data_IF_436889667067
#
_entry.id   IF_436889667067
#
_cell.length_a   1.000
_cell.length_b   1.000
_cell.length_c   1.000
_cell.angle_alpha   90.00
_cell.angle_beta   90.00
_cell.angle_gamma   90.00
#
_symmetry.space_group_name_H-M   'P 1'
#
loop_
_entity.id
_entity.type
_entity.pdbx_description
1 polymer ?
#
# COMPACT_ATOMS: atom_id res chain seq x y z
N UNK A 1 -18.84 -17.84 -0.10
CA UNK A 1 -17.32 -18.12 0.00
C UNK A 1 -17.13 -17.48 1.39
N UNK A 2 -16.49 -18.39 2.62
CA UNK A 2 -16.26 -17.77 4.06
C UNK A 2 -14.75 -17.27 4.10
N UNK A 3 -14.61 -16.44 3.94
CA UNK A 3 -12.77 -15.85 4.38
C UNK A 3 -12.97 -15.38 5.45
N UNK A 4 -11.76 -15.14 6.07
CA UNK A 4 -10.91 -14.85 7.25
C UNK A 4 -9.54 -14.05 6.90
N UNK A 5 -9.60 -12.95 6.99
CA UNK A 5 -8.26 -12.22 6.98
C UNK A 5 -7.62 -11.98 7.87
N UNK A 6 -6.61 -12.65 8.11
CA UNK A 6 -5.67 -12.69 9.32
C UNK A 6 -4.12 -11.65 9.34
N UNK A 7 -4.47 -10.91 10.26
CA UNK A 7 -3.35 -9.91 10.07
C UNK A 7 -2.72 -9.44 11.03
N UNK A 8 -1.38 -9.20 11.24
CA UNK A 8 -0.30 -8.76 11.96
C UNK A 8 -0.04 -7.20 12.73
N UNK A 9 -1.36 -6.50 11.82
CA UNK A 9 -1.15 -4.78 11.32
C UNK A 9 -2.14 -4.36 12.22
N UNK A 10 -2.37 -3.07 12.28
CA UNK A 10 -3.06 -1.95 13.37
C UNK A 10 -4.29 -1.25 13.07
N UNK A 11 -5.08 -1.28 13.45
CA UNK A 11 -6.37 -0.54 12.95
C UNK A 11 -7.05 0.03 14.02
N UNK A 12 -7.60 0.77 13.71
CA UNK A 12 -7.09 2.05 12.48
C UNK A 12 -5.97 2.85 12.38
N UNK A 13 -5.57 2.69 11.13
CA UNK A 13 -4.41 3.42 10.94
C UNK A 13 -3.58 3.73 9.35
N UNK A 14 -3.41 4.40 9.19
CA UNK A 14 -2.79 5.52 8.10
C UNK A 14 -1.79 4.80 7.45
N UNK A 15 -1.37 3.62 7.64
CA UNK A 15 -0.14 2.94 6.88
C UNK A 15 -0.98 2.69 5.91
N UNK A 16 -0.26 2.08 4.58
CA UNK A 16 -0.22 1.83 3.45
C UNK A 16 -0.98 0.61 3.32
N UNK A 17 -0.22 -0.08 4.09
CA UNK A 17 -0.48 -1.74 4.03
C UNK A 17 -1.71 -1.88 4.94
N UNK A 18 -2.23 -1.15 6.07
CA UNK A 18 -3.59 -1.12 6.44
C UNK A 18 -4.50 -0.24 5.77
N UNK A 19 -4.39 0.04 5.02
CA UNK A 19 -5.37 0.68 4.27
C UNK A 19 -5.54 -0.16 2.96
N UNK A 20 -4.71 -0.97 2.39
CA UNK A 20 -4.97 -2.26 1.37
C UNK A 20 -5.56 -3.56 2.00
N UNK A 21 -5.15 -4.00 3.16
CA UNK A 21 -6.02 -4.59 2.99
C UNK A 21 -7.38 -4.22 4.05
N UNK A 22 -7.78 -3.43 4.38
CA UNK A 22 -9.00 -3.00 4.93
C UNK A 22 -9.98 -2.79 3.49
N UNK A 23 -9.41 -2.23 2.27
CA UNK A 23 -9.97 -1.96 1.33
C UNK A 23 -10.30 -3.30 0.05
N UNK A 24 -9.02 -4.05 0.62
CA UNK A 24 -9.48 -5.56 0.05
C UNK A 24 -10.77 -6.40 0.74
N UNK A 25 -10.72 -6.08 2.08
CA UNK A 25 -11.96 -6.90 2.72
C UNK A 25 -13.35 -6.31 2.68
N UNK A 26 -12.99 -4.58 2.16
CA UNK A 26 -14.24 -4.36 1.88
C UNK A 26 -15.14 -4.52 0.46
N UNK A 27 -14.26 -4.95 -0.55
CA UNK A 27 -14.03 -5.18 -1.78
C UNK A 27 -14.55 -6.87 -2.01
N UNK A 28 -13.95 -7.69 -1.28
CA UNK A 28 -14.14 -9.14 -0.69
C UNK A 28 -15.97 -9.17 -0.25
N UNK A 29 -16.35 -8.33 0.46
CA UNK A 29 -17.31 -8.07 0.81
C UNK A 29 -18.61 -7.50 -0.35
N UNK A 30 -18.10 -6.81 -0.91
CA UNK A 30 -19.05 -6.54 -1.91
C UNK A 30 -18.83 -7.22 -3.20
N UNK A 31 -18.44 -8.25 -3.31
CA UNK A 31 -18.46 -9.29 -3.90
C UNK A 31 -19.10 -11.06 -3.48
N UNK A 32 -19.52 -10.26 -2.50
CA UNK A 32 -20.68 -11.71 -1.32
C UNK A 32 -19.96 -12.56 -1.16
N UNK A 33 -18.73 -12.25 -0.31
CA UNK A 33 -17.33 -13.30 0.44
C UNK A 33 -17.72 -12.47 1.82
N UNK A 34 -18.64 -13.64 2.56
CA UNK A 34 -18.10 -13.63 4.11
C UNK A 34 -17.21 -13.19 4.80
N UNK A 35 -16.55 -12.01 4.89
CA UNK A 35 -15.30 -11.57 5.41
C UNK A 35 -15.31 -11.54 6.57
N UNK A 36 -14.10 -11.75 7.39
CA UNK A 36 -14.05 -11.54 9.18
C UNK A 36 -12.44 -10.84 8.47
N UNK A 37 -12.16 -9.88 9.51
CA UNK A 37 -10.70 -9.38 9.49
C UNK A 37 -10.59 -9.54 11.00
N UNK A 38 -9.66 -10.36 10.99
CA UNK A 38 -8.84 -10.25 12.07
C UNK A 38 -7.41 -9.68 12.81
N UNK A 39 -7.28 -9.02 13.84
CA UNK A 39 -6.43 -7.91 13.89
C UNK A 39 -5.90 -8.33 15.20
N UNK A 40 -4.40 -7.75 15.74
CA UNK A 40 -3.63 -7.46 17.27
C UNK A 40 -4.94 -6.16 17.53
N UNK A 41 -5.45 -6.48 19.11
CA UNK A 41 -5.44 -5.36 19.68
C UNK A 41 -4.29 -4.96 20.42
N UNK A 42 -3.72 -3.61 20.59
CA UNK A 42 -2.39 -3.43 20.95
C UNK A 42 -2.67 -2.09 22.32
N UNK A 43 -3.80 -1.37 21.78
CA UNK A 43 -4.10 -0.88 22.67
C UNK A 43 -5.39 -1.02 23.76
N UNK A 44 -5.68 -0.27 24.85
CA UNK A 44 -6.55 -0.94 25.54
C UNK A 44 -7.91 -0.06 25.01
N UNK A 45 -8.05 0.26 23.66
CA UNK A 45 -9.06 1.16 23.31
C UNK A 45 -10.00 0.04 22.80
N UNK A 46 -11.02 -0.09 22.38
CA UNK A 46 -12.09 -1.14 21.96
C UNK A 46 -12.13 -0.28 20.41
N UNK A 47 -11.11 -0.77 19.95
CA UNK A 47 -11.29 -0.37 17.88
C UNK A 47 -11.88 -1.47 17.73
N UNK A 48 -12.86 -1.98 17.61
CA UNK A 48 -13.67 -3.06 17.28
C UNK A 48 -14.88 -2.48 16.92
N UNK A 49 -15.06 -1.42 17.12
CA UNK A 49 -16.04 -1.05 16.59
C UNK A 49 -16.50 -0.37 14.88
N UNK A 50 -17.02 -0.88 13.79
CA UNK A 50 -17.39 -0.90 12.75
C UNK A 50 -17.69 0.83 12.06
N UNK A 51 -18.08 1.47 13.12
CA UNK A 51 -18.60 2.64 13.00
C UNK A 51 -16.86 3.76 13.19
N UNK A 52 -16.16 3.09 14.45
CA UNK A 52 -14.65 3.79 14.63
C UNK A 52 -13.88 3.33 12.90
N UNK A 53 -13.86 2.66 12.39
CA UNK A 53 -13.57 2.45 11.23
C UNK A 53 -14.03 2.32 9.85
N UNK A 54 -15.09 2.92 9.97
CA UNK A 54 -16.06 3.64 8.96
C UNK A 54 -15.87 5.25 8.64
N UNK A 55 -15.66 5.63 9.91
CA UNK A 55 -15.47 7.18 9.82
C UNK A 55 -13.86 7.34 9.81
N UNK A 56 -12.90 6.37 10.11
CA UNK A 56 -11.48 6.70 10.08
C UNK A 56 -11.32 6.80 8.34
N UNK A 57 -11.38 5.35 7.85
CA UNK A 57 -11.23 5.33 6.24
C UNK A 57 -12.63 6.17 5.43
N UNK A 58 -13.38 6.58 5.77
CA UNK A 58 -14.59 6.93 5.46
C UNK A 58 -15.52 6.24 4.38
N UNK A 59 -15.30 4.93 4.53
CA UNK A 59 -16.41 4.37 4.23
C UNK A 59 -17.99 4.67 4.83
N UNK A 60 -18.82 4.08 3.97
CA UNK A 60 -20.23 4.26 4.09
C UNK A 60 -20.96 2.87 4.48
N UNK A 61 -20.43 1.97 4.02
CA UNK A 61 -20.67 0.54 4.83
C UNK A 61 -19.61 -0.50 4.84
N UNK A 62 -18.64 -1.15 5.37
CA UNK A 62 -17.74 -2.02 5.38
C UNK A 62 -18.10 -3.11 4.78
N UNK A 63 -19.37 -3.56 5.16
CA UNK A 63 -20.13 -4.80 4.92
C UNK A 63 -19.30 -5.97 5.29
N UNK A 64 -18.24 -5.86 5.86
CA UNK A 64 -17.47 -7.54 6.78
C UNK A 64 -17.71 -6.90 7.99
N UNK A 65 -17.28 -8.39 8.81
CA UNK A 65 -16.59 -8.11 10.28
C UNK A 65 -15.60 -8.41 10.34
N UNK A 66 -15.03 -6.98 11.87
CA UNK A 66 -14.09 -6.79 12.31
C UNK A 66 -14.11 -7.72 13.62
N UNK A 67 -12.75 -8.00 14.01
CA UNK A 67 -12.51 -8.65 15.27
C UNK A 67 -10.88 -8.49 15.53
N UNK A 68 -11.03 -7.40 17.05
CA UNK A 68 -9.80 -7.55 17.04
C UNK A 68 -9.62 -8.36 18.08
N UNK A 69 -8.37 -9.26 18.65
CA UNK A 69 -7.57 -10.38 19.45
C UNK A 69 -6.62 -9.28 20.62
N UNK A 70 -6.71 -9.92 21.64
CA UNK A 70 -5.93 -9.89 22.48
C UNK A 70 -4.26 -9.78 22.32
N UNK A 71 -3.40 -8.76 22.67
CA UNK A 71 -1.83 -9.27 22.05
C UNK A 71 -1.37 -9.48 23.89
N UNK A 72 -1.04 -10.33 24.10
CA UNK A 72 -0.23 -10.58 25.27
C UNK A 72 0.90 -10.33 25.41
N UNK A 73 1.76 -10.17 24.54
CA UNK A 73 2.84 -9.84 24.63
C UNK A 73 2.77 -7.97 23.91
N UNK A 74 3.31 -7.22 24.65
CA UNK A 74 2.98 -5.49 24.67
C UNK A 74 4.28 -5.27 24.02
N UNK A 75 4.19 -4.90 22.93
CA UNK A 75 5.78 -4.24 21.72
C UNK A 75 7.05 -3.35 22.85
N UNK A 76 6.27 -2.58 23.60
CA UNK A 76 6.95 -1.53 24.27
C UNK A 76 7.88 -1.73 25.29
N UNK A 77 7.87 -3.25 26.17
CA UNK A 77 8.70 -3.29 27.17
C UNK A 77 10.48 -3.55 27.02
N UNK A 78 10.97 -4.43 26.00
CA UNK A 78 12.36 -4.27 25.27
C UNK A 78 12.85 -3.52 24.35
N UNK A 79 13.63 -2.46 24.01
CA UNK A 79 14.23 -1.30 23.58
C UNK A 79 15.48 -1.99 22.64
N UNK A 80 16.56 -3.34 23.52
CA UNK A 80 17.55 -3.81 23.28
C UNK A 80 17.28 -4.82 21.99
N UNK A 81 16.69 -5.57 21.59
CA UNK A 81 16.52 -6.57 20.80
C UNK A 81 15.10 -6.14 19.58
N UNK A 82 15.17 -5.33 19.26
CA UNK A 82 13.87 -4.91 18.30
C UNK A 82 13.42 -5.78 17.28
N UNK A 83 14.51 -6.17 16.61
CA UNK A 83 14.03 -7.33 15.21
C UNK A 83 13.78 -8.59 15.73
N UNK A 84 14.38 -9.82 16.81
CA UNK A 84 13.98 -10.91 17.04
C UNK A 84 12.80 -10.41 18.17
N UNK A 85 12.73 -9.37 19.32
CA UNK A 85 11.69 -9.59 19.99
C UNK A 85 10.04 -9.33 18.89
N UNK A 86 10.42 -8.63 17.99
CA UNK A 86 8.99 -8.28 16.91
C UNK A 86 8.69 -9.55 16.48
N UNK A 87 9.62 -10.62 15.39
CA UNK A 87 9.59 -11.67 15.17
C UNK A 87 8.41 -12.47 16.34
N UNK A 88 9.17 -12.38 17.54
CA UNK A 88 8.68 -13.49 18.81
C UNK A 88 7.30 -12.98 19.15
N UNK A 89 7.31 -11.82 19.26
CA UNK A 89 5.72 -11.31 18.96
C UNK A 89 4.75 -11.92 18.07
N UNK A 90 5.20 -11.86 16.83
CA UNK A 90 4.20 -12.29 15.86
C UNK A 90 4.21 -13.76 15.63
N UNK A 91 4.91 -14.42 16.67
CA UNK A 91 4.90 -15.95 16.45
C UNK A 91 3.96 -16.23 17.77
N UNK A 92 3.90 -15.88 19.17
CA UNK A 92 2.83 -15.70 20.07
C UNK A 92 1.33 -15.57 19.66
N UNK A 93 1.53 -14.48 18.89
CA UNK A 93 0.21 -13.74 18.82
C UNK A 93 -0.66 -14.52 17.36
N UNK A 94 0.44 -14.97 16.48
CA UNK A 94 -0.18 -16.08 15.36
C UNK A 94 -0.39 -17.35 15.94
N UNK A 95 0.13 -17.83 17.36
CA UNK A 95 -0.61 -19.37 17.41
C UNK A 95 -1.93 -18.75 18.54
N UNK A 96 -2.07 -17.71 19.36
CA UNK A 96 -2.74 -17.35 20.01
C UNK A 96 -4.12 -16.75 19.29
N UNK A 97 -4.52 -16.00 17.97
CA UNK A 97 -5.18 -16.05 17.60
C UNK A 97 -5.54 -17.11 16.56
N UNK A 98 -4.87 -17.79 15.91
CA UNK A 98 -5.16 -19.16 15.34
C UNK A 98 -6.11 -20.10 16.40
N UNK A 99 -5.55 -20.48 17.44
CA UNK A 99 -6.10 -21.39 18.77
C UNK A 99 -7.77 -20.41 18.93
N UNK A 100 -7.21 -19.38 18.95
CA UNK A 100 -8.63 -18.90 19.61
C UNK A 100 -9.73 -18.59 18.52
N UNK A 101 -9.12 -18.43 17.10
CA UNK A 101 -10.20 -18.20 16.17
C UNK A 101 -10.81 -19.62 15.73
N UNK A 102 -10.31 -20.59 16.00
CA UNK A 102 -10.56 -22.28 15.45
C UNK A 102 -11.42 -22.75 16.50
N UNK A 103 -11.33 -22.09 17.78
CA UNK A 103 -12.12 -22.77 19.48
C UNK A 103 -13.23 -21.76 19.16
N UNK A 104 -13.69 -21.16 19.02
CA UNK A 104 -14.81 -19.70 18.65
C UNK A 104 -15.12 -19.57 17.66
N UNK A 105 -14.97 -19.83 16.42
CA UNK A 105 -15.65 -19.46 15.31
C UNK A 105 -15.85 -21.06 14.11
N UNK A 106 -16.65 -21.26 13.16
CA UNK A 106 -16.76 -21.76 12.34
C UNK A 106 -15.56 -21.96 11.16
N UNK A 107 -15.11 -22.94 10.80
CA UNK A 107 -14.34 -22.97 10.08
C UNK A 107 -14.32 -22.27 8.80
N UNK A 108 -13.46 -21.49 8.39
CA UNK A 108 -13.66 -20.71 6.85
C UNK A 108 -13.43 -21.39 5.78
N UNK A 109 -13.89 -21.30 4.31
CA UNK A 109 -12.89 -21.71 2.96
C UNK A 109 -11.60 -21.26 2.94
N UNK A 110 -11.27 -19.99 3.11
CA UNK A 110 -9.73 -19.96 2.73
C UNK A 110 -9.35 -18.70 4.39
N UNK A 111 -8.35 -19.14 4.63
CA UNK A 111 -7.66 -17.89 5.03
C UNK A 111 -6.93 -16.95 4.48
N UNK A 112 -6.97 -15.79 4.42
CA UNK A 112 -6.17 -14.70 3.78
C UNK A 112 -5.10 -14.24 4.77
N UNK A 113 -3.76 -13.78 4.38
CA UNK A 113 -2.48 -13.03 5.66
C UNK A 113 -1.59 -12.69 4.68
N UNK A 114 -1.18 -11.52 5.17
CA UNK A 114 0.43 -10.74 5.14
C UNK A 114 1.17 -11.33 6.26
N UNK A 115 0.88 -12.04 6.93
CA UNK A 115 1.60 -12.48 8.30
C UNK A 115 2.39 -14.28 8.26
N UNK A 116 4.12 -13.56 7.75
CA UNK A 116 4.62 -14.74 7.79
C UNK A 116 4.58 -16.11 9.06
N UNK A 117 3.75 -15.79 9.97
CA UNK A 117 4.13 -17.22 11.16
C UNK A 117 2.41 -17.58 10.64
N UNK A 118 1.61 -17.12 10.44
CA UNK A 118 0.21 -17.26 10.37
C UNK A 118 0.16 -18.29 8.85
N UNK A 119 0.67 -17.74 7.84
CA UNK A 119 1.23 -18.88 6.56
C UNK A 119 1.78 -20.11 7.21
N UNK A 120 2.82 -19.97 8.00
CA UNK A 120 3.59 -20.94 8.41
C UNK A 120 2.71 -21.83 9.07
N UNK A 121 2.18 -21.87 10.31
CA UNK A 121 1.57 -22.49 10.65
C UNK A 121 -0.17 -23.03 9.86
N UNK A 122 -0.29 -22.17 9.09
CA UNK A 122 -1.69 -23.19 8.61
C UNK A 122 -1.27 -23.86 7.13
N UNK A 123 -0.30 -23.53 6.72
CA UNK A 123 0.30 -24.75 5.78
C UNK A 123 0.96 -25.90 6.49
N UNK A 124 1.78 -25.52 7.66
CA UNK A 124 2.01 -26.92 8.54
C UNK A 124 0.61 -27.46 8.28
N UNK A 125 -0.27 -27.16 8.93
CA UNK A 125 -1.58 -27.75 9.52
C UNK A 125 -2.66 -28.19 8.20
N UNK A 126 -2.00 -27.98 6.99
CA UNK A 126 -2.75 -28.39 5.66
C UNK A 126 -4.44 -27.98 5.65
N UNK A 127 -4.42 -26.49 5.93
CA UNK A 127 -5.36 -25.77 6.26
C UNK A 127 -5.24 -24.70 4.74
N UNK A 128 -6.64 -24.27 4.08
CA UNK A 128 -6.41 -23.76 3.04
C UNK A 128 -6.30 -22.10 3.55
N UNK A 129 -4.97 -21.55 2.98
CA UNK A 129 -4.34 -20.16 2.94
C UNK A 129 -4.01 -19.88 2.10
N UNK A 130 -4.49 -18.88 1.68
CA UNK A 130 -3.95 -17.54 1.03
C UNK A 130 -2.86 -16.38 1.08
N UNK A 131 -1.73 -16.44 0.56
CA UNK A 131 -0.74 -14.82 1.18
C UNK A 131 -0.18 -14.33 0.08
N UNK A 132 -0.97 -13.14 0.56
CA UNK A 132 -0.15 -11.92 0.14
C UNK A 132 1.43 -11.55 0.25
N UNK A 133 2.10 -11.45 -0.63
CA UNK A 133 3.62 -10.98 -0.77
C UNK A 133 3.73 -9.69 -1.47
N UNK A 134 3.98 -9.14 -0.24
CA UNK A 134 4.11 -7.46 -0.69
C UNK A 134 5.68 -7.03 -0.60
N UNK A 135 6.54 -8.15 0.16
CA UNK A 135 7.94 -7.72 0.23
C UNK A 135 8.27 -9.13 0.53
N UNK A 136 10.22 -9.18 0.02
CA UNK A 136 10.95 -10.42 0.30
C UNK A 136 11.94 -9.95 1.87
N UNK A 137 11.58 -11.18 2.60
CA UNK A 137 12.30 -10.92 3.77
C UNK A 137 13.55 -12.44 3.37
N UNK A 138 14.77 -12.72 4.10
CA UNK A 138 15.27 -13.97 4.13
C UNK A 138 14.20 -14.98 4.77
N UNK A 139 13.92 -14.74 6.02
CA UNK A 139 12.61 -15.67 6.47
C UNK A 139 11.56 -15.87 5.83
N UNK A 140 10.89 -15.11 5.26
CA UNK A 140 9.90 -15.26 3.95
C UNK A 140 10.00 -16.17 3.04
N UNK A 141 11.38 -16.00 2.56
CA UNK A 141 12.00 -16.71 1.42
C UNK A 141 11.18 -18.20 1.81
N UNK A 142 12.35 -18.37 3.25
CA UNK A 142 12.42 -20.08 3.41
C UNK A 142 10.46 -20.14 3.68
N UNK A 143 9.51 -19.60 4.17
CA UNK A 143 8.51 -19.96 4.60
C UNK A 143 7.87 -20.05 3.49
N UNK A 144 7.60 -19.20 2.42
CA UNK A 144 7.53 -19.39 1.26
C UNK A 144 7.61 -20.97 0.24
N UNK A 145 9.20 -21.07 0.45
CA UNK A 145 9.38 -22.48 -0.33
C UNK A 145 9.00 -23.47 0.71
N UNK A 146 8.75 -23.32 2.02
CA UNK A 146 7.93 -24.74 2.40
C UNK A 146 6.98 -24.62 2.19
N UNK A 147 5.85 -23.39 2.22
CA UNK A 147 4.37 -23.73 2.05
C UNK A 147 3.99 -23.82 0.73
N UNK A 148 4.54 -23.10 0.14
CA UNK A 148 3.98 -23.76 -1.70
C UNK A 148 4.07 -25.25 -2.27
N UNK A 149 4.87 -25.86 -1.16
CA UNK A 149 5.24 -27.44 -1.59
C UNK A 149 3.30 -28.08 -0.52
N UNK A 150 2.80 -27.45 -0.15
CA UNK A 150 1.79 -27.73 -0.08
C UNK A 150 0.74 -27.27 -0.51
N UNK A 151 -0.40 -28.30 -1.38
CA UNK A 151 -1.29 -28.32 -2.11
C UNK A 151 -2.79 -27.09 -2.14
N UNK A 152 -2.57 -27.38 -0.68
CA UNK A 152 -3.23 -26.34 0.33
C UNK A 152 -3.43 -24.56 0.00
N UNK A 153 -1.98 -24.33 0.33
CA UNK A 153 -1.30 -22.96 -0.27
C UNK A 153 -1.20 -22.28 -1.55
N UNK A 154 -2.29 -21.24 -1.76
CA UNK A 154 -2.07 -20.29 -2.45
C UNK A 154 -1.47 -18.67 -2.46
N UNK A 155 -0.63 -18.12 -3.54
CA UNK A 155 -0.09 -17.17 -2.77
C UNK A 155 -0.19 -16.10 -4.26
N UNK A 156 -0.69 -14.92 -3.74
CA UNK A 156 -0.56 -13.70 -4.45
C UNK A 156 0.53 -12.38 -4.59
N UNK A 157 1.54 -12.59 -5.38
CA UNK A 157 2.67 -11.46 -5.59
C UNK A 157 2.15 -10.24 -6.41
N UNK A 158 2.85 -9.20 -5.92
CA UNK A 158 2.58 -8.21 -6.40
C UNK A 158 2.77 -7.65 -7.78
N UNK A 159 3.69 -8.18 -7.64
CA UNK A 159 4.29 -8.17 -9.30
C UNK A 159 5.16 -9.31 -9.80
N UNK A 160 5.98 -9.61 -11.42
CA UNK A 160 6.76 -10.41 -11.57
C UNK A 160 7.98 -10.54 -11.20
N UNK A 161 8.61 -9.44 -10.75
CA UNK A 161 10.03 -8.83 -9.94
C UNK A 161 10.18 -9.97 -8.39
N UNK A 162 8.76 -9.35 -7.83
CA UNK A 162 8.62 -10.56 -6.47
C UNK A 162 8.61 -11.78 -6.82
N UNK A 163 8.01 -12.03 -7.66
CA UNK A 163 8.01 -13.63 -8.01
C UNK A 163 8.83 -14.13 -8.17
N UNK A 164 10.10 -13.55 -9.00
CA UNK A 164 11.13 -13.86 -9.54
C UNK A 164 12.11 -14.37 -8.75
N UNK A 165 12.59 -13.04 -7.54
CA UNK A 165 13.50 -12.98 -6.76
C UNK A 165 12.81 -13.50 -5.70
N UNK A 166 11.58 -14.01 -5.44
CA UNK A 166 11.40 -15.14 -4.58
C UNK A 166 12.31 -16.60 -4.82
N UNK A 167 12.51 -17.12 -5.74
CA UNK A 167 13.31 -18.11 -6.37
C UNK A 167 11.96 -19.02 -6.71
N UNK A 168 10.79 -18.76 -6.69
CA UNK A 168 9.38 -20.08 -6.84
C UNK A 168 9.30 -20.27 -8.39
N UNK A 169 10.37 -19.89 -9.25
CA UNK A 169 10.41 -20.67 -10.96
C UNK A 169 9.38 -22.04 -10.81
N UNK A 170 8.53 -22.49 -11.85
CA UNK A 170 8.45 -23.81 -12.17
C UNK A 170 7.26 -24.00 -11.18
N UNK A 171 6.42 -23.77 -10.65
CA UNK A 171 5.61 -24.07 -9.76
C UNK A 171 4.28 -24.10 -10.72
N UNK A 172 3.42 -25.01 -10.08
CA UNK A 172 1.53 -25.55 -10.99
C UNK A 172 1.15 -23.99 -11.04
N UNK A 173 0.52 -23.25 -12.37
CA UNK A 173 -0.24 -21.92 -12.32
C UNK A 173 -1.63 -22.30 -11.14
N UNK A 174 -1.88 -22.63 -10.53
CA UNK A 174 -3.38 -22.72 -9.91
C UNK A 174 -2.48 -22.47 -8.40
N UNK A 175 -1.22 -22.55 -7.97
CA UNK A 175 -0.88 -21.66 -6.78
C UNK A 175 -0.60 -20.18 -6.89
N UNK A 176 -0.32 -20.14 -7.82
CA UNK A 176 0.33 -18.58 -7.77
C UNK A 176 -0.01 -17.40 -8.45
N UNK A 177 -1.05 -16.46 -8.06
CA UNK A 177 -1.19 -15.36 -8.80
C UNK A 177 -0.24 -13.76 -9.00
N UNK A 178 -0.13 -13.84 -9.83
CA UNK A 178 0.67 -11.97 -9.84
C UNK A 178 -0.71 -10.86 -10.03
N UNK A 179 -1.01 -10.43 -8.97
CA UNK A 179 -1.45 -9.62 -8.92
C UNK A 179 -1.15 -8.15 -8.43
N UNK A 180 -1.06 -7.10 -8.93
CA UNK A 180 -1.07 -5.34 -8.73
C UNK A 180 -1.86 -5.03 -8.05
N UNK A 181 -1.40 -3.60 -7.42
CA UNK A 181 -2.23 -2.91 -6.48
C UNK A 181 -3.79 -2.31 -7.21
N UNK A 182 -4.79 -1.51 -7.04
CA UNK A 182 -5.41 -0.84 -7.75
C UNK A 182 -5.78 0.30 -6.78
N UNK A 183 -6.90 0.77 -7.22
CA UNK A 183 -7.27 2.18 -6.92
C UNK A 183 -8.89 1.59 -6.05
N UNK A 184 -9.16 2.76 -5.45
CA UNK A 184 -10.40 2.32 -4.38
C UNK A 184 -11.27 3.58 -5.63
N UNK A 185 -12.19 3.28 -6.14
CA UNK A 185 -13.07 3.66 -7.78
C UNK A 185 -14.11 4.66 -6.81
N UNK A 186 -14.60 4.33 -5.41
CA UNK A 186 -15.67 5.10 -4.93
C UNK A 186 -15.10 6.60 -4.22
N UNK A 187 -13.65 6.61 -4.24
CA UNK A 187 -13.27 8.30 -4.22
C UNK A 187 -13.21 9.13 -5.26
N UNK A 188 -13.06 8.00 -6.55
CA UNK A 188 -12.94 9.17 -7.50
C UNK A 188 -14.06 9.61 -8.30
N UNK A 189 -14.15 11.01 -8.69
CA UNK A 189 -15.19 11.78 -9.67
C UNK A 189 -15.26 11.81 -10.77
N UNK A 190 -15.89 11.86 -11.46
CA UNK A 190 -15.39 12.50 -13.15
C UNK A 190 -15.67 13.51 -13.40
N UNK A 191 -15.04 14.35 -14.59
CA UNK A 191 -15.02 16.01 -14.80
C UNK A 191 -14.64 16.99 -13.93
N UNK A 192 -13.64 16.44 -13.03
CA UNK A 192 -12.87 17.28 -12.15
C UNK A 192 -11.89 18.49 -12.66
N UNK A 193 -12.30 19.94 -12.78
CA UNK A 193 -11.21 20.57 -13.61
C UNK A 193 -9.96 20.46 -12.82
N UNK A 194 -8.92 20.69 -13.70
CA UNK A 194 -7.84 20.47 -13.11
C UNK A 194 -6.97 22.11 -13.11
N UNK A 195 -6.18 22.44 -12.09
CA UNK A 195 -4.88 23.30 -11.89
C UNK A 195 -4.18 23.19 -12.84
N UNK A 196 -3.58 24.18 -13.93
CA UNK A 196 -2.92 23.90 -14.51
C UNK A 196 -1.42 23.49 -13.90
N UNK A 197 -0.25 23.13 -14.26
CA UNK A 197 0.84 23.63 -13.65
C UNK A 197 0.99 23.13 -12.13
N UNK A 198 0.07 22.13 -11.89
CA UNK A 198 0.33 21.72 -10.36
C UNK A 198 0.36 20.80 -10.36
N UNK A 199 1.62 20.66 -9.34
CA UNK A 199 2.42 19.15 -9.07
C UNK A 199 1.50 18.97 -7.38
N UNK A 200 1.40 17.34 -7.21
CA UNK A 200 1.12 16.82 -5.58
C UNK A 200 2.45 15.79 -5.52
N UNK A 201 2.44 16.09 -4.30
CA UNK A 201 2.83 14.29 -3.44
C UNK A 201 1.59 14.18 -2.22
N UNK A 202 1.31 12.74 -2.68
CA UNK A 202 0.30 12.78 -1.35
C UNK A 202 0.88 11.64 -0.82
N UNK A 203 1.46 11.32 0.30
CA UNK A 203 2.13 10.43 1.78
C UNK A 203 2.26 10.69 2.68
N UNK A 204 3.20 9.22 3.42
CA UNK A 204 4.17 9.59 4.91
C UNK A 204 4.83 10.50 4.26
N UNK A 205 5.38 11.52 5.04
CA UNK A 205 6.74 11.98 4.88
C UNK A 205 8.09 11.52 4.98
N UNK A 206 7.68 10.83 6.41
CA UNK A 206 8.72 10.13 6.69
C UNK A 206 8.52 8.14 6.71
N UNK A 207 9.78 7.38 6.59
CA UNK A 207 8.93 6.06 6.64
C UNK A 207 10.33 5.50 7.60
N UNK A 208 9.80 4.73 8.52
CA UNK A 208 11.25 4.21 9.53
C UNK A 208 11.78 4.93 10.02
N UNK A 209 11.40 6.38 10.60
CA UNK A 209 11.94 7.63 11.10
C UNK A 209 12.94 8.07 10.09
N UNK A 210 13.00 7.27 9.20
CA UNK A 210 13.39 8.58 7.86
C UNK A 210 12.73 9.57 6.89
N UNK A 211 13.48 10.33 6.71
CA UNK A 211 13.28 11.67 5.45
C UNK A 211 12.93 10.84 4.40
N UNK A 212 11.89 10.84 3.50
CA UNK A 212 11.41 10.25 2.24
C UNK A 212 12.34 11.41 1.05
N UNK A 213 13.22 12.20 1.27
CA UNK A 213 13.02 13.25 0.07
C UNK A 213 12.51 14.25 -0.39
N UNK A 214 11.36 14.39 0.26
CA UNK A 214 10.40 15.69 -0.17
C UNK A 214 10.89 16.85 0.31
N UNK A 215 12.22 17.26 1.18
CA UNK A 215 12.63 18.12 1.19
C UNK A 215 13.60 18.65 0.06
N UNK A 216 14.14 17.33 -0.64
CA UNK A 216 14.81 17.59 -1.99
C UNK A 216 14.15 17.84 -2.76
N UNK A 217 12.81 17.38 -2.77
CA UNK A 217 12.12 18.00 -4.28
C UNK A 217 11.38 19.53 -3.99
N UNK A 218 11.16 19.96 -2.59
CA UNK A 218 11.18 20.99 -2.40
C UNK A 218 12.42 22.22 -3.10
N UNK A 219 13.74 21.67 -2.34
CA UNK A 219 14.44 22.50 -3.27
C UNK A 219 14.79 22.93 -4.79
N UNK A 220 14.30 21.29 -5.37
CA UNK A 220 14.00 21.26 -6.91
C UNK A 220 12.70 22.57 -7.42
N UNK A 221 11.88 22.77 -6.60
CA UNK A 221 10.88 23.77 -6.53
C UNK A 221 11.40 25.03 -6.56
N UNK A 222 12.28 25.31 -5.68
CA UNK A 222 13.03 26.84 -5.42
C UNK A 222 13.70 26.82 -6.61
N UNK A 223 14.26 26.20 -7.50
CA UNK A 223 14.63 26.57 -8.97
C UNK A 223 13.68 27.76 -9.80
N UNK A 224 14.52 28.83 -10.22
CA UNK A 224 13.85 29.79 -11.13
C UNK A 224 13.09 29.01 -12.03
N UNK A 225 13.35 28.32 -12.83
CA UNK A 225 13.28 27.26 -14.15
C UNK A 225 11.65 26.70 -13.49
N UNK A 226 11.10 26.65 -12.41
CA UNK A 226 9.85 25.79 -11.70
C UNK A 226 9.22 26.69 -11.41
N UNK A 227 8.99 28.33 -11.13
CA UNK A 227 8.41 29.53 -10.16
C UNK A 227 7.10 29.42 -11.01
N UNK A 228 6.81 28.96 -12.54
CA UNK A 228 5.51 28.75 -13.07
C UNK A 228 4.76 27.66 -12.73
N UNK A 229 5.25 26.78 -11.92
CA UNK A 229 4.64 25.13 -11.14
C UNK A 229 4.30 25.31 -9.72
N UNK A 230 3.24 25.13 -8.99
CA UNK A 230 3.02 24.81 -7.75
C UNK A 230 2.96 23.00 -7.45
N UNK A 231 3.54 23.46 -6.31
CA UNK A 231 3.81 22.13 -5.99
C UNK A 231 2.75 22.03 -3.82
N UNK A 232 2.03 20.84 -4.15
CA UNK A 232 1.41 20.73 -2.93
C UNK A 232 1.93 19.72 -2.31
N UNK A 233 2.48 19.76 -1.03
CA UNK A 233 2.55 18.48 -0.47
C UNK A 233 1.77 17.68 0.78
N UNK A 234 1.13 16.93 0.64
CA UNK A 234 0.16 16.12 1.81
C UNK A 234 0.27 14.98 2.16
N UNK A 235 0.92 14.89 3.63
CA UNK A 235 1.33 13.78 4.51
C UNK A 235 1.38 14.03 6.02
N UNK A 236 1.50 12.88 6.49
CA UNK A 236 1.71 13.21 8.11
C UNK A 236 3.80 12.65 7.98
N UNK A 237 3.83 13.90 9.54
CA UNK A 237 5.01 13.61 10.02
C UNK A 237 4.73 14.63 11.51
N UNK A 238 6.18 14.40 12.03
CA UNK A 238 6.47 15.06 13.59
C UNK A 238 6.39 16.45 12.94
N UNK A 239 5.70 16.87 14.10
CA UNK A 239 6.20 18.81 14.14
C UNK A 239 6.54 19.43 13.23
N UNK A 240 8.10 19.13 13.78
CA UNK A 240 9.91 19.10 13.82
C UNK A 240 10.23 19.38 12.07
N UNK A 241 9.57 18.27 11.89
CA UNK A 241 9.72 18.05 10.05
C UNK A 241 8.79 18.59 9.50
N UNK A 242 7.75 19.11 9.79
CA UNK A 242 6.58 19.82 9.02
C UNK A 242 7.24 21.23 9.01
N UNK A 243 7.49 21.71 10.13
CA UNK A 243 8.15 23.11 10.23
C UNK A 243 8.75 23.05 9.70
N UNK A 244 9.80 22.41 9.28
CA UNK A 244 11.57 22.37 8.47
C UNK A 244 11.02 22.17 7.05
N UNK A 245 9.90 21.76 6.53
CA UNK A 245 9.31 21.65 4.99
C UNK A 245 8.71 22.90 5.07
N UNK A 246 8.20 23.61 5.92
CA UNK A 246 7.37 25.00 5.84
C UNK A 246 8.50 26.10 5.66
N UNK A 247 9.25 25.86 6.11
CA UNK A 247 10.31 27.09 6.34
C UNK A 247 11.73 27.03 4.95
N UNK A 248 11.48 25.87 4.55
CA UNK A 248 11.82 25.20 3.39
C UNK A 248 11.23 25.88 1.92
N UNK A 249 10.08 26.19 1.95
CA UNK A 249 8.98 25.96 0.91
C UNK A 249 8.99 27.52 0.59
N UNK A 250 9.14 28.04 -0.68
CA UNK A 250 8.71 28.93 -1.51
C UNK A 250 7.30 29.29 -1.85
N UNK A 251 6.88 30.45 -2.18
CA UNK A 251 5.82 30.70 -2.39
C UNK A 251 4.62 29.91 -3.25
N UNK A 252 5.72 29.29 -4.30
CA UNK A 252 5.03 28.29 -5.28
C UNK A 252 5.01 26.87 -4.54
N UNK A 253 4.99 26.31 -3.39
CA UNK A 253 4.93 25.48 -2.87
C UNK A 253 4.44 25.55 -1.51
N UNK A 254 3.20 24.56 -1.42
CA UNK A 254 2.24 24.45 0.02
C UNK A 254 2.61 23.28 0.85
N UNK A 255 2.69 23.20 1.89
CA UNK A 255 3.01 21.85 2.99
C UNK A 255 1.70 21.92 3.51
N UNK A 256 0.49 21.05 3.33
CA UNK A 256 -0.95 21.05 4.06
C UNK A 256 -0.71 20.38 5.10
N UNK A 257 0.34 19.25 5.26
CA UNK A 257 0.16 18.07 6.26
C UNK A 257 -0.63 17.38 6.27
N UNK A 258 -1.50 16.45 7.34
CA UNK A 258 -1.97 15.59 6.91
C UNK A 258 -4.01 15.94 6.54
N UNK A 259 -4.28 15.22 5.78
CA UNK A 259 -5.80 15.36 5.56
C UNK A 259 -6.05 13.74 5.27
N UNK A 260 -7.36 13.74 5.70
CA UNK A 260 -8.50 13.08 5.07
C UNK A 260 -8.10 12.30 3.95
N UNK A 261 -9.06 10.82 3.54
CA UNK A 261 -8.48 10.47 2.24
C UNK A 261 -9.20 11.43 1.35
N UNK A 262 -10.58 11.09 1.65
CA UNK A 262 -11.55 12.20 0.45
C UNK A 262 -11.20 13.35 0.28
N UNK A 263 -10.19 14.16 0.95
CA UNK A 263 -9.37 15.41 0.72
C UNK A 263 -8.70 15.41 -0.37
N UNK A 264 -7.59 14.07 0.27
CA UNK A 264 -6.48 13.76 -0.49
C UNK A 264 -6.79 13.35 -1.95
N UNK A 265 -7.66 12.44 -2.45
CA UNK A 265 -8.31 12.79 -3.71
C UNK A 265 -8.70 14.06 -4.23
N UNK A 266 -9.48 14.39 -4.13
CA UNK A 266 -10.33 15.74 -3.68
C UNK A 266 -8.92 16.94 -4.56
N UNK A 267 -7.55 17.10 -3.95
CA UNK A 267 -6.48 17.59 -4.03
C UNK A 267 -6.15 16.98 -5.46
N UNK A 268 -5.77 15.79 -5.06
CA UNK A 268 -5.23 14.49 -6.46
C UNK A 268 -5.99 14.61 -8.12
N UNK A 269 -7.34 14.86 -8.13
CA UNK A 269 -8.31 15.15 -8.76
C UNK A 269 -8.02 16.49 -9.71
N UNK A 270 -7.69 17.82 -9.05
CA UNK A 270 -7.34 18.89 -9.20
C UNK A 270 -6.03 19.15 -9.64
N UNK A 271 -4.53 18.43 -9.67
CA UNK A 271 -3.93 18.47 -10.09
C UNK A 271 -3.56 17.85 -11.59
N UNK A 272 -2.49 18.47 -11.87
CA UNK A 272 -1.91 17.89 -13.05
C UNK A 272 -0.98 17.26 -13.33
N UNK A 273 -0.13 16.68 -12.05
CA UNK A 273 1.12 16.39 -12.36
C UNK A 273 1.14 15.69 -10.63
N UNK A 274 1.11 13.89 -10.67
CA UNK A 274 2.19 13.23 -9.55
C UNK A 274 2.73 13.17 -9.07
N UNK A 275 3.58 12.93 -7.97
CA UNK A 275 4.66 12.90 -7.50
C UNK A 275 4.96 11.60 -6.91
N UNK A 276 5.77 10.57 -7.57
CA UNK A 276 6.17 9.51 -6.69
C UNK A 276 7.50 9.50 -6.50
N UNK A 277 7.52 10.02 -4.63
CA UNK A 277 9.00 9.88 -4.17
C UNK A 277 9.35 8.71 -3.68
N UNK A 278 10.55 8.56 -3.82
CA UNK A 278 10.18 6.97 -3.18
C UNK A 278 12.31 7.65 -3.24
N UNK A 279 12.97 6.45 -1.81
CA UNK A 279 14.26 6.54 -1.92
C UNK A 279 15.04 5.35 -1.87
N UNK A 280 16.12 5.30 -2.59
CA UNK A 280 16.99 3.92 -2.61
C UNK A 280 17.60 3.41 -1.61
N UNK A 281 17.10 3.93 0.10
CA UNK A 281 17.44 3.35 1.04
C UNK A 281 17.51 1.50 1.29
N UNK A 282 16.77 0.83 0.50
CA UNK A 282 16.34 -0.55 0.60
C UNK A 282 15.76 -1.09 -0.87
N UNK A 283 16.32 -1.93 -1.12
CA UNK A 283 16.28 -3.27 -2.01
C UNK A 283 14.76 -3.24 -2.41
N UNK A 284 13.58 -3.39 -1.41
CA UNK A 284 12.45 -3.30 -1.56
C UNK A 284 11.79 -1.99 -2.52
N UNK A 285 12.15 -0.89 -1.98
CA UNK A 285 11.47 0.24 -2.46
C UNK A 285 12.52 0.77 -4.24
N UNK A 286 13.50 -0.37 -3.92
CA UNK A 286 14.28 0.04 -5.95
C UNK A 286 13.85 -1.17 -6.43
N UNK A 287 13.23 -2.35 -5.77
CA UNK A 287 13.18 -3.51 -7.15
C UNK A 287 12.05 -3.57 -6.58
N UNK A 288 10.88 -4.05 -5.77
CA UNK A 288 9.72 -4.72 -5.27
C UNK A 288 8.52 -4.00 -4.81
N UNK A 289 8.61 -2.74 -5.23
CA UNK A 289 7.46 -1.83 -4.38
C UNK A 289 6.82 -1.70 -6.09
N UNK A 290 5.43 -1.92 -5.35
CA UNK A 290 3.78 -1.66 -6.11
C UNK A 290 3.17 -0.60 -5.51
N UNK A 291 3.46 0.94 -5.68
CA UNK A 291 2.82 2.04 -5.30
C UNK A 291 1.44 2.37 -5.28
N UNK A 292 1.10 2.24 -4.01
CA UNK A 292 -0.74 2.63 -4.34
C UNK A 292 -0.73 4.05 -4.89
N UNK A 293 0.06 4.50 -4.38
CA UNK A 293 -0.28 6.08 -5.28
C UNK A 293 0.30 6.41 -6.45
N UNK A 294 0.52 5.88 -7.03
CA UNK A 294 0.84 5.51 -8.80
C UNK A 294 -0.74 4.90 -9.14
N UNK A 295 -1.61 4.46 -8.94
CA UNK A 295 -2.67 3.73 -9.65
C UNK A 295 -3.63 4.82 -8.55
N UNK A 296 -3.20 5.76 -7.71
CA UNK A 296 -4.43 6.84 -7.50
C UNK A 296 -4.46 7.57 -7.92
N UNK A 297 -2.59 8.22 -8.36
CA UNK A 297 -2.55 9.04 -9.60
C UNK A 297 -2.98 9.03 -11.02
N UNK A 298 -2.96 7.99 -11.22
CA UNK A 298 -3.46 7.00 -12.59
C UNK A 298 -5.05 7.58 -13.06
N UNK A 299 -5.37 7.09 -11.66
CA UNK A 299 -7.55 7.32 -11.45
C UNK A 299 -7.54 8.26 -11.78
N UNK A 300 -6.82 9.59 -11.08
CA UNK A 300 -6.77 10.87 -11.25
C UNK A 300 -6.90 11.38 -12.70
N UNK A 301 -6.07 10.57 -13.12
CA UNK A 301 -5.91 11.52 -14.67
C UNK A 301 -4.54 12.06 -14.66
N UNK A 302 -3.08 12.12 -13.62
CA UNK A 302 -2.01 12.84 -13.51
C UNK A 302 -0.72 12.13 -14.55
N UNK A 303 -0.01 12.99 -15.35
CA UNK A 303 0.93 12.61 -15.50
C UNK A 303 1.66 12.59 -14.36
N UNK A 304 2.52 11.34 -14.14
CA UNK A 304 3.10 10.85 -13.07
C UNK A 304 4.87 10.85 -13.45
N UNK A 305 5.68 11.53 -12.31
CA UNK A 305 7.19 11.37 -12.33
C UNK A 305 7.31 10.89 -11.31
N UNK A 306 8.15 9.52 -11.48
CA UNK A 306 9.26 9.46 -10.56
C UNK A 306 10.63 8.79 -10.92
N UNK A 307 11.71 8.66 -9.62
CA UNK A 307 12.92 8.29 -9.83
C UNK A 307 12.80 7.20 -10.31
N UNK A 308 13.89 7.20 -11.60
CA UNK A 308 14.08 5.69 -12.21
C UNK A 308 14.72 4.81 -11.84
N UNK A 309 13.71 3.91 -11.07
CA UNK A 309 14.39 2.64 -10.06
C UNK A 309 13.51 1.72 -11.01
N UNK A 310 14.37 0.28 -11.10
CA UNK A 310 13.86 -0.96 -11.19
C UNK A 310 12.45 -1.33 -11.47
N UNK A 311 11.96 -0.70 -10.06
CA UNK A 311 10.52 -0.96 -9.68
C UNK A 311 9.67 -0.31 -10.68
N UNK A 312 9.70 1.31 -10.92
CA UNK A 312 9.17 1.97 -11.66
C UNK A 312 8.98 2.03 -12.82
N UNK A 313 10.27 1.24 -13.81
CA UNK A 313 10.43 0.72 -15.05
C UNK A 313 9.15 -0.28 -15.12
N UNK A 314 8.90 -1.03 -14.49
CA UNK A 314 7.81 -2.00 -14.78
C UNK A 314 6.42 -1.49 -14.63
N UNK A 315 6.70 -0.27 -14.45
CA UNK A 315 5.13 0.70 -14.30
C UNK A 315 5.19 1.35 -15.74
N UNK A 316 5.91 1.38 -16.25
CA UNK A 316 6.10 2.12 -17.62
C UNK A 316 5.46 1.47 -19.17
N UNK A 317 4.67 0.61 -18.86
CA UNK A 317 2.94 -0.34 -19.42
C UNK A 317 2.22 0.93 -19.32
N UNK A 318 1.86 1.35 -18.80
CA UNK A 318 0.82 2.58 -18.39
C UNK A 318 1.60 4.13 -19.01
N UNK A 319 0.90 4.63 -20.15
CA UNK A 319 1.67 5.94 -20.54
C UNK A 319 1.82 6.74 -20.06
N UNK A 320 1.65 7.34 -18.92
CA UNK A 320 1.42 8.63 -17.93
C UNK A 320 2.34 8.41 -16.85
N UNK A 321 3.56 7.72 -16.86
CA UNK A 321 4.95 7.57 -16.31
C UNK A 321 5.75 8.23 -16.46
N UNK A 322 6.81 8.88 -16.39
CA UNK A 322 8.14 9.70 -16.82
C UNK A 322 8.79 9.44 -15.52
N UNK A 323 10.34 9.35 -15.85
CA UNK A 323 11.20 8.71 -15.11
C UNK A 323 12.60 10.02 -15.00
N UNK A 324 12.87 10.11 -13.87
CA UNK A 324 13.75 11.07 -14.18
C UNK A 324 15.59 10.44 -13.05
N UNK A 325 16.12 11.11 -14.08
CA UNK A 325 17.24 10.23 -12.69
C UNK A 325 17.63 10.79 -11.15
N UNK A 326 17.36 9.57 -10.48
CA UNK A 326 17.12 9.83 -9.06
C UNK A 326 18.30 10.96 -8.27
N UNK A 327 18.00 11.55 -7.88
CA UNK A 327 18.83 12.59 -6.30
C UNK A 327 19.47 13.89 -7.85
N UNK A 328 19.00 13.84 -8.78
CA UNK A 328 19.47 14.80 -10.02
C UNK A 328 18.52 15.68 -10.32
N UNK A 329 18.60 16.75 -9.55
CA UNK A 329 18.01 18.19 -10.30
C UNK A 329 17.77 18.62 -11.71
N UNK A 330 19.01 18.33 -12.46
CA UNK A 330 18.51 18.92 -13.83
C UNK A 330 17.76 17.75 -14.18
N UNK A 331 18.10 16.75 -14.60
CA UNK A 331 17.25 15.78 -15.07
C UNK A 331 15.88 15.75 -14.66
N UNK A 332 15.39 16.36 -13.25
CA UNK A 332 14.42 16.25 -12.77
C UNK A 332 13.52 17.33 -13.66
N UNK A 333 14.66 18.58 -13.77
CA UNK A 333 13.72 19.86 -14.42
C UNK A 333 13.42 19.71 -15.96
N UNK A 334 14.41 18.88 -16.53
CA UNK A 334 14.63 18.81 -17.83
C UNK A 334 13.28 17.51 -18.09
N UNK A 335 12.95 16.68 -16.98
CA UNK A 335 11.65 15.84 -17.47
C UNK A 335 10.18 16.55 -17.42
N UNK A 336 10.29 17.74 -15.86
CA UNK A 336 9.38 18.57 -16.22
C UNK A 336 8.93 19.40 -17.35
N UNK A 337 9.96 19.93 -17.93
CA UNK A 337 9.66 20.68 -19.06
C UNK A 337 9.55 19.81 -20.87
N UNK A 338 9.95 18.76 -20.65
CA UNK A 338 9.35 18.11 -21.49
C UNK A 338 7.53 17.56 -21.49
N UNK A 339 7.53 17.46 -19.92
CA UNK A 339 6.07 17.63 -19.58
C UNK A 339 4.99 18.44 -20.48
N UNK A 340 5.10 19.91 -20.54
CA UNK A 340 5.08 21.05 -20.29
C UNK A 340 4.32 21.35 -22.04
N UNK A 341 5.08 20.70 -22.86
CA UNK A 341 4.95 20.50 -23.96
C UNK A 341 3.39 19.36 -24.46
N UNK A 342 3.42 18.54 -23.37
CA UNK A 342 2.62 17.04 -24.02
C UNK A 342 0.88 17.99 -23.58
N UNK A 343 -0.04 17.03 -24.27
CA UNK A 343 -1.46 16.93 -23.85
C UNK A 343 -1.85 16.52 -23.24
N UNK A 344 -2.32 16.99 -21.74
CA UNK A 344 -3.19 16.27 -20.54
C UNK A 344 -4.34 15.53 -21.07
N UNK A 345 -4.42 14.14 -20.91
CA UNK A 345 -5.54 13.80 -20.77
C UNK A 345 -6.36 13.72 -19.53
N UNK A 346 -7.69 14.10 -20.17
CA UNK A 346 -8.80 14.30 -19.03
C UNK A 346 -9.55 13.36 -17.84
N UNK A 347 -9.29 12.26 -18.97
CA UNK A 347 -9.70 10.76 -18.41
C UNK A 347 -8.42 9.95 -17.86
N UNK A 348 -9.28 8.87 -17.06
CA UNK A 348 -8.29 8.30 -16.21
C UNK A 348 -7.90 7.01 -16.66
N UNK A 349 -6.57 6.62 -16.91
CA UNK A 349 -5.88 5.24 -18.09
C UNK A 349 -6.51 4.40 -18.11
N UNK A 350 -7.68 4.29 -18.46
CA UNK A 350 -8.59 2.14 -18.87
C UNK A 350 -8.09 1.45 -17.80
N UNK A 351 -6.61 1.33 -18.57
CA UNK A 351 -5.61 0.17 -17.92
C UNK A 351 -5.80 0.04 -16.62
N UNK A 352 -5.52 0.87 -15.93
CA UNK A 352 -5.03 1.02 -14.64
C UNK A 352 -6.49 0.44 -13.90
N UNK A 353 -5.50 -0.40 -12.59
CA UNK A 353 -6.51 -1.23 -12.28
C UNK A 353 -7.10 -0.88 -11.02
N UNK A 354 -8.50 -1.00 -10.74
CA UNK A 354 -9.82 -1.20 -9.24
C UNK A 354 -9.49 -1.88 -9.04
N UNK A 355 -9.28 -1.48 -7.63
CA UNK A 355 -9.76 -2.70 -6.67
C UNK A 355 -10.72 -3.76 -6.43
N UNK A 356 -12.07 -3.30 -7.32
CA UNK A 356 -13.25 -4.12 -7.95
C UNK A 356 -12.72 -5.92 -8.74
N UNK A 357 -11.94 -4.82 -9.59
CA UNK A 357 -11.38 -5.84 -10.99
C UNK A 357 -9.73 -6.56 -9.85
N UNK A 358 -9.29 -6.02 -8.77
CA UNK A 358 -7.99 -6.60 -8.17
C UNK A 358 -8.70 -7.77 -7.76
N UNK A 359 -9.88 -7.63 -6.65
CA UNK A 359 -10.66 -8.41 -6.23
C UNK A 359 -11.64 -9.46 -6.51
N UNK A 360 -11.90 -8.92 -7.90
CA UNK A 360 -12.69 -10.52 -8.76
C UNK A 360 -11.57 -11.91 -9.46
N UNK A 361 -10.25 -11.00 -9.50
CA UNK A 361 -9.65 -11.95 -9.95
C UNK A 361 -8.60 -12.77 -8.84
N UNK A 362 -8.94 -12.11 -7.50
CA UNK A 362 -8.36 -13.18 -6.50
C UNK A 362 -9.69 -14.05 -6.04
N UNK A 363 -10.63 -13.67 -6.40
CA UNK A 363 -11.87 -14.66 -6.00
C UNK A 363 -11.99 -15.56 -7.35
N UNK A 364 -11.68 -15.41 -8.52
CA UNK A 364 -11.86 -16.38 -9.71
C UNK A 364 -10.18 -17.29 -9.33
N UNK A 365 -9.40 -16.67 -8.72
CA UNK A 365 -7.92 -17.44 -8.23
C UNK A 365 -8.02 -18.65 -6.70
N UNK A 366 -9.32 -17.88 -6.24
CA UNK A 366 -9.51 -19.27 -5.16
C UNK A 366 -10.39 -19.94 -5.61
N UNK A 367 -11.15 -19.96 -6.59
CA UNK A 367 -12.00 -21.26 -7.02
C UNK A 367 -11.67 -22.05 -7.92
N UNK A 368 -10.43 -22.53 -8.31
CA UNK A 368 -9.69 -23.00 -9.03
C UNK A 368 -8.83 -23.69 -8.34
#
# INVERSE_FOLDING_TARGET
MKLYYITYQDFPSNKANSQQTITTCKYLSLNNVDTTLYFPLRKDENTDESVVIENFYEFENIGFKLRGLPHKLKFEKLKLFKKGYFQLTQIVWSIQSLNFIFHNYPKPDYIMTRADWILFLLSRNNFPVVFECHQLTKTRKLILKYAIKKNNTKIIFMNDRLLADSGMKNLQNNQILIQSNGYDEDFFKLGVNKEKNTFIFAGNLTRSNKKRGVDLIIDYFNDERLQDYSLKIIGDADEEYLYELENRAQNNVSVLGYLKKSKVIQEMQKAEFGLLINTHQSTHSLLHTDPLKFYEYSAAGLKIIAPDFPAHRNLKKYSNLYLYKNGNKESFIKTVEDLGAATVSKQPDKNVQTYSSRVKNIINFLQV
#
